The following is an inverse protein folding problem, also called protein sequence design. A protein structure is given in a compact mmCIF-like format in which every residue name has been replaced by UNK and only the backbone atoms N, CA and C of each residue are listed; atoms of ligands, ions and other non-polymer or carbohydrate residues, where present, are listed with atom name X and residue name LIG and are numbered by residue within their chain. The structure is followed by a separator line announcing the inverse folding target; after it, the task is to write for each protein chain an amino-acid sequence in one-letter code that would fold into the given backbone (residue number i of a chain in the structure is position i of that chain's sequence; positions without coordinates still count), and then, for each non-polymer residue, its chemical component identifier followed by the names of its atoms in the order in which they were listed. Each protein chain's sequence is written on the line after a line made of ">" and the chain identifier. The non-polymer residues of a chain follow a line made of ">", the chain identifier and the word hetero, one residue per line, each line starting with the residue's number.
data_IF_522787629381
#
_entry.id   IF_522787629381
#
_cell.length_a   1.000
_cell.length_b   1.000
_cell.length_c   1.000
_cell.angle_alpha   90.00
_cell.angle_beta   90.00
_cell.angle_gamma   90.00
#
_symmetry.space_group_name_H-M   'P 1'
#
loop_
_entity.id
_entity.type
_entity.pdbx_description
1 polymer ?
#
# COMPACT_ATOMS: atom_id res chain seq x y z
N UNK A 1 18.91 -16.81 10.38
CA UNK A 1 17.27 -16.61 10.14
C UNK A 1 16.64 -15.59 10.48
N UNK A 2 15.98 -14.51 9.53
CA UNK A 2 15.50 -13.51 9.91
C UNK A 2 14.38 -13.86 11.20
N UNK A 3 13.79 -13.08 12.12
CA UNK A 3 12.78 -13.19 13.30
C UNK A 3 11.30 -12.89 12.03
N UNK A 4 10.59 -13.73 12.70
CA UNK A 4 9.09 -14.05 11.48
C UNK A 4 8.06 -13.20 12.39
N UNK A 5 7.69 -12.15 11.89
CA UNK A 5 6.22 -11.29 12.41
C UNK A 5 4.91 -11.19 12.11
N UNK A 6 3.78 -11.04 12.80
CA UNK A 6 2.83 -10.41 12.34
C UNK A 6 2.57 -9.30 12.67
N UNK A 7 1.60 -8.58 11.23
CA UNK A 7 1.29 -7.34 11.47
C UNK A 7 0.07 -7.16 11.04
N UNK A 8 -0.16 -5.77 11.72
CA UNK A 8 -1.73 -5.55 11.59
C UNK A 8 -1.34 -4.01 10.65
N UNK A 9 -2.00 -3.93 9.23
CA UNK A 9 -1.77 -2.88 8.77
C UNK A 9 -3.24 -2.21 8.10
N UNK A 10 -3.26 -1.03 9.05
CA UNK A 10 -4.29 0.07 8.89
C UNK A 10 -3.65 0.69 7.45
N UNK A 11 -4.67 0.32 6.27
CA UNK A 11 -4.59 1.30 4.87
C UNK A 11 -5.39 1.96 4.93
N UNK A 12 -5.25 3.20 5.53
CA UNK A 12 -6.25 4.37 5.48
C UNK A 12 -6.53 5.12 4.15
N UNK A 13 -7.12 5.82 3.88
CA UNK A 13 -7.45 6.08 2.60
C UNK A 13 -6.41 7.60 2.45
N UNK A 14 -6.19 8.25 3.50
CA UNK A 14 -4.85 9.37 3.99
C UNK A 14 -3.75 8.84 4.35
N UNK A 15 -3.83 8.38 5.04
CA UNK A 15 -2.31 7.88 5.89
C UNK A 15 -2.73 6.22 5.94
N UNK A 16 -1.55 5.50 6.22
CA UNK A 16 -1.27 4.13 6.48
C UNK A 16 -0.66 3.85 8.12
N UNK A 17 -0.64 3.29 8.64
CA UNK A 17 -0.05 2.70 9.82
C UNK A 17 -0.11 1.35 10.25
N UNK A 18 1.08 1.06 10.60
CA UNK A 18 1.38 -0.70 10.73
C UNK A 18 1.36 -0.77 12.52
N UNK A 19 1.27 -1.79 13.22
CA UNK A 19 1.30 -2.33 14.27
C UNK A 19 1.80 -4.06 14.30
N UNK A 20 2.69 -4.20 14.93
CA UNK A 20 3.01 -5.25 15.06
C UNK A 20 2.90 -6.11 16.59
N UNK A 21 2.24 -7.20 16.67
CA UNK A 21 2.30 -8.20 18.18
C UNK A 21 3.67 -8.50 18.22
N UNK A 22 3.44 -8.13 19.65
CA UNK A 22 5.43 -8.04 20.34
C UNK A 22 5.48 -9.45 21.13
N UNK A 23 5.97 -9.80 21.60
CA UNK A 23 6.44 -11.09 22.53
C UNK A 23 5.41 -10.87 23.21
N UNK A 24 4.95 -10.02 24.05
CA UNK A 24 4.69 -10.26 25.33
C UNK A 24 3.15 -10.04 24.99
N UNK A 25 2.72 -10.06 23.47
CA UNK A 25 1.11 -10.36 23.32
C UNK A 25 0.38 -9.05 23.02
N UNK A 26 1.16 -7.41 23.35
CA UNK A 26 1.12 -6.35 22.73
C UNK A 26 0.69 -5.69 21.50
N UNK A 27 -0.04 -5.25 21.12
CA UNK A 27 -0.15 -4.39 19.84
C UNK A 27 0.67 -3.52 20.05
N UNK A 28 2.08 -2.82 19.19
CA UNK A 28 2.39 -2.08 19.01
C UNK A 28 2.52 -0.98 17.95
N UNK A 29 2.40 0.11 17.86
CA UNK A 29 2.75 1.08 16.53
C UNK A 29 4.32 0.60 15.99
N UNK A 30 4.18 0.69 14.98
CA UNK A 30 5.55 0.19 14.51
C UNK A 30 6.53 1.90 14.27
N UNK A 31 7.77 2.15 14.76
CA UNK A 31 8.54 3.50 15.58
C UNK A 31 9.76 3.12 14.63
N UNK A 32 10.18 4.07 13.99
CA UNK A 32 11.81 4.10 13.41
C UNK A 32 11.98 5.39 14.00
N UNK A 33 13.29 5.46 14.19
CA UNK A 33 14.26 6.63 14.34
C UNK A 33 13.12 7.40 15.96
N UNK A 34 12.15 6.57 16.21
CA UNK A 34 11.37 7.29 17.79
C UNK A 34 10.03 7.93 16.96
N UNK A 35 9.95 7.67 16.04
CA UNK A 35 8.60 8.35 15.43
C UNK A 35 7.70 7.25 14.80
N UNK A 36 6.16 6.99 14.98
CA UNK A 36 5.69 6.31 14.85
C UNK A 36 5.37 5.99 13.28
N UNK A 37 5.53 5.56 12.31
CA UNK A 37 5.47 5.32 11.03
C UNK A 37 4.34 5.37 10.13
N UNK A 38 3.69 6.35 10.24
CA UNK A 38 2.78 6.78 9.35
C UNK A 38 3.44 7.26 8.21
N UNK A 39 2.21 7.13 7.25
CA UNK A 39 3.01 7.37 5.89
C UNK A 39 1.59 7.36 4.69
N UNK A 40 1.62 8.48 4.25
CA UNK A 40 0.86 9.12 3.06
C UNK A 40 0.64 8.23 2.44
N UNK A 41 -1.01 7.71 2.13
CA UNK A 41 -1.34 6.77 1.35
C UNK A 41 -1.45 7.84 0.14
N UNK A 42 -0.77 7.81 -0.51
CA UNK A 42 -0.20 8.83 -2.23
C UNK A 42 0.79 8.19 -2.66
N UNK A 43 1.07 8.11 -4.06
CA UNK A 43 1.94 7.70 -4.87
C UNK A 43 1.75 8.09 -6.07
N UNK A 44 3.22 8.22 -7.10
CA UNK A 44 3.89 9.29 -7.45
C UNK A 44 4.36 7.83 -8.77
N UNK A 45 3.87 8.05 -9.70
CA UNK A 45 4.62 7.16 -11.31
C UNK A 45 5.51 7.76 -11.55
N UNK A 46 6.25 7.04 -11.80
CA UNK A 46 7.78 7.34 -12.90
C UNK A 46 8.36 6.59 -13.85
N UNK A 47 7.73 5.82 -14.87
CA UNK A 47 7.53 5.07 -16.29
C UNK A 47 7.02 3.44 -15.16
N UNK A 48 8.27 2.92 -14.65
CA UNK A 48 8.19 1.51 -14.34
C UNK A 48 8.44 1.71 -12.89
N UNK A 49 8.71 2.82 -11.68
CA UNK A 49 9.04 2.67 -10.37
C UNK A 49 7.52 3.31 -9.62
N UNK A 50 7.37 3.29 -8.84
CA UNK A 50 6.55 4.28 -8.27
C UNK A 50 7.12 4.72 -7.04
N UNK A 51 6.46 5.96 -6.41
CA UNK A 51 7.32 6.59 -4.92
C UNK A 51 6.15 6.55 -4.37
N UNK A 52 6.15 6.39 -2.88
CA UNK A 52 4.76 5.99 -1.98
C UNK A 52 5.13 7.30 -0.66
N UNK A 53 4.00 7.71 -0.01
CA UNK A 53 4.55 8.26 1.12
C UNK A 53 4.79 9.75 0.82
N UNK A 54 5.91 10.52 2.08
CA UNK A 54 6.91 11.82 1.64
C UNK A 54 7.52 11.81 0.24
N UNK A 55 7.77 10.76 0.08
CA UNK A 55 8.56 10.70 -1.29
C UNK A 55 7.51 11.17 -2.49
N UNK A 56 6.47 10.81 -2.57
CA UNK A 56 5.48 10.73 -3.17
C UNK A 56 4.80 11.93 -3.32
N UNK A 57 4.85 12.74 -2.17
CA UNK A 57 4.08 13.89 -1.70
C UNK A 57 5.45 15.14 -2.28
N UNK A 58 6.38 14.80 -2.00
CA UNK A 58 7.91 15.94 -2.60
C UNK A 58 7.67 15.45 -4.80
N UNK A 59 7.32 14.87 -4.99
CA UNK A 59 7.69 14.72 -6.08
C UNK A 59 6.20 15.64 -6.92
N UNK A 60 4.89 15.90 -6.26
CA UNK A 60 3.78 16.06 -6.63
C UNK A 60 4.02 17.61 -6.82
N UNK A 61 4.43 18.35 -6.52
CA UNK A 61 5.56 19.48 -7.08
C UNK A 61 6.05 19.83 -8.26
N UNK A 62 6.49 18.83 -8.66
CA UNK A 62 7.32 19.08 -10.12
C UNK A 62 6.70 18.58 -11.42
N UNK A 63 5.54 17.78 -11.18
CA UNK A 63 4.71 16.58 -12.22
C UNK A 63 3.33 16.13 -11.41
N UNK A 64 2.21 17.07 -11.30
CA UNK A 64 1.00 16.37 -10.19
C UNK A 64 0.27 15.73 -11.18
N UNK A 65 0.63 15.28 -12.51
CA UNK A 65 -0.37 14.86 -13.55
C UNK A 65 0.63 13.16 -13.29
N UNK A 66 1.39 13.18 -12.57
CA UNK A 66 1.40 11.84 -12.19
C UNK A 66 1.18 10.84 -10.72
N UNK A 67 0.65 12.22 -9.94
CA UNK A 67 0.60 11.94 -8.49
C UNK A 67 -1.07 11.64 -8.94
N UNK A 68 -0.90 10.40 -7.60
CA UNK A 68 -2.44 9.46 -7.39
C UNK A 68 -2.27 9.81 -5.76
N UNK A 69 -3.50 10.47 -5.85
CA UNK A 69 -3.98 10.63 -4.48
C UNK A 69 -5.15 9.82 -3.56
N UNK A 70 -5.16 9.33 -2.85
CA UNK A 70 -6.21 8.26 -1.73
C UNK A 70 -6.93 7.18 -2.96
N UNK A 71 -5.48 6.64 -3.36
CA UNK A 71 -6.02 5.41 -4.40
C UNK A 71 -7.56 4.51 -3.88
N UNK A 72 -7.21 4.46 -2.45
CA UNK A 72 -8.03 3.38 -1.65
C UNK A 72 -9.45 3.78 -2.10
N UNK A 73 -9.97 4.71 -2.73
CA UNK A 73 -11.07 4.92 -2.97
C UNK A 73 -11.39 4.51 -3.80
N UNK A 74 -10.87 4.20 -4.82
CA UNK A 74 -10.90 3.77 -6.59
C UNK A 74 -11.39 1.99 -6.30
N UNK A 75 -10.87 1.50 -4.81
CA UNK A 75 -11.43 0.23 -5.04
C UNK A 75 -12.55 -0.37 -4.95
N UNK A 76 -13.15 -1.46 -5.92
CA UNK A 76 -14.28 -1.59 -5.87
C UNK A 76 -14.94 -1.08 -7.56
N UNK A 77 -14.00 -0.54 -8.21
CA UNK A 77 -14.38 0.18 -9.39
C UNK A 77 -14.35 -0.13 -10.11
N UNK A 78 -14.78 -1.04 -11.06
CA UNK A 78 -14.50 -1.66 -12.10
C UNK A 78 -14.87 -1.10 -13.93
N UNK A 79 -14.02 -1.33 -15.19
CA UNK A 79 -14.37 -1.43 -16.26
C UNK A 79 -15.72 -1.95 -16.40
N UNK A 80 -16.46 -2.03 -17.95
CA UNK A 80 -17.68 -2.38 -18.43
C UNK A 80 -17.19 -4.29 -18.52
N UNK A 81 -15.88 -4.65 -18.65
CA UNK A 81 -15.58 -5.72 -18.86
C UNK A 81 -15.25 -6.46 -17.38
N UNK A 82 -15.93 -5.61 -16.25
CA UNK A 82 -15.26 -5.93 -15.11
C UNK A 82 -13.79 -5.87 -14.32
N UNK A 83 -13.20 -5.52 -15.00
CA UNK A 83 -11.66 -5.51 -14.87
C UNK A 83 -11.58 -3.97 -14.03
N UNK A 84 -10.12 -4.22 -12.75
CA UNK A 84 -10.17 -2.89 -12.06
C UNK A 84 -9.64 -1.71 -13.25
N UNK A 85 -10.21 -1.09 -12.73
CA UNK A 85 -10.21 0.40 -13.46
C UNK A 85 -8.27 1.19 -13.09
N UNK A 86 -8.18 1.89 -14.33
CA UNK A 86 -7.02 1.88 -14.84
C UNK A 86 -6.71 3.89 -14.13
N UNK A 87 -5.89 3.86 -13.29
CA UNK A 87 -5.84 5.13 -12.54
C UNK A 87 -4.94 6.36 -13.27
N UNK A 88 -4.01 5.10 -13.58
CA UNK A 88 -2.82 5.96 -14.35
C UNK A 88 -2.23 5.54 -15.76
N UNK A 89 -2.49 6.07 -16.43
CA UNK A 89 -2.22 5.72 -18.00
C UNK A 89 -0.19 6.15 -18.32
N UNK A 90 0.85 5.43 -17.76
CA UNK A 90 1.94 6.67 -18.54
C UNK A 90 2.13 6.66 -20.39
N UNK A 91 2.53 8.06 -20.37
CA UNK A 91 2.49 8.18 -22.02
C UNK A 91 4.22 8.07 -22.19
N UNK A 92 5.21 7.88 -21.51
CA UNK A 92 6.12 7.72 -21.94
C UNK A 92 6.57 6.14 -22.05
N UNK A 93 5.79 5.35 -20.86
CA UNK A 93 6.31 4.02 -21.05
C UNK A 93 5.20 3.27 -22.26
N UNK A 94 4.18 3.91 -22.12
CA UNK A 94 2.90 3.34 -22.64
C UNK A 94 1.76 1.89 -21.32
N UNK A 95 2.74 2.24 -20.11
CA UNK A 95 2.56 0.95 -19.46
C UNK A 95 0.46 1.55 -18.68
N UNK A 96 -0.09 0.92 -18.12
CA UNK A 96 -1.35 0.86 -17.47
C UNK A 96 -0.95 0.72 -16.00
N UNK A 97 -1.50 1.09 -15.19
CA UNK A 97 -1.41 1.42 -13.80
C UNK A 97 -2.82 1.40 -13.14
N UNK A 98 -3.25 0.14 -12.99
CA UNK A 98 -4.74 -0.59 -12.35
C UNK A 98 -4.66 0.40 -10.64
N UNK A 99 -5.52 0.42 -10.53
CA UNK A 99 -5.74 0.65 -8.60
C UNK A 99 -5.65 -0.22 -7.84
N UNK A 100 -5.42 -2.00 -8.11
CA UNK A 100 -5.03 -3.09 -8.04
C UNK A 100 -3.15 -3.08 -7.66
N UNK A 101 -2.61 -2.28 -9.36
CA UNK A 101 -1.16 -2.87 -9.30
C UNK A 101 -0.48 -1.49 -8.75
N UNK A 102 -1.30 -0.11 -8.58
CA UNK A 102 -0.98 0.61 -7.67
C UNK A 102 -1.07 0.37 -5.81
N UNK A 103 -1.75 0.03 -5.82
CA UNK A 103 -2.50 -0.86 -4.48
C UNK A 103 -1.20 -1.58 -3.73
N UNK A 104 -1.12 -2.57 -5.07
CA UNK A 104 0.38 -3.77 -4.70
C UNK A 104 1.98 -2.78 -4.43
N UNK A 105 1.77 -1.95 -5.64
CA UNK A 105 2.74 -1.40 -5.44
C UNK A 105 2.96 -0.44 -3.79
N UNK A 106 2.25 0.07 -3.45
CA UNK A 106 2.02 0.46 -1.85
C UNK A 106 2.81 -0.31 -0.33
N UNK A 107 1.42 -1.55 -1.11
CA UNK A 107 1.56 -1.95 0.21
C UNK A 107 2.80 -3.16 0.28
N UNK A 108 3.88 -3.40 -0.80
CA UNK A 108 4.86 -3.78 -1.52
C UNK A 108 5.88 -3.18 -0.95
N UNK A 109 6.23 -1.72 -1.20
CA UNK A 109 7.25 -1.28 -0.53
C UNK A 109 6.73 -0.70 1.02
N UNK A 110 5.88 -0.52 1.10
CA UNK A 110 5.68 -0.72 2.72
C UNK A 110 6.39 -1.54 3.54
N UNK A 111 5.56 -2.96 3.12
CA UNK A 111 6.76 -4.35 3.42
C UNK A 111 7.97 -4.28 3.65
N UNK A 112 8.32 -4.00 2.77
CA UNK A 112 9.90 -3.61 2.39
C UNK A 112 10.90 -2.90 3.26
N UNK A 113 9.73 -1.92 3.38
CA UNK A 113 10.51 -0.80 4.16
C UNK A 113 10.83 -1.40 5.72
N UNK A 114 9.33 -2.00 6.10
CA UNK A 114 9.14 -2.74 7.45
C UNK A 114 10.30 -3.88 7.59
N UNK A 115 10.04 -4.64 6.79
CA UNK A 115 11.07 -5.93 6.76
C UNK A 115 12.83 -5.77 7.05
N UNK A 116 13.12 -4.06 6.05
CA UNK A 116 14.18 -3.76 6.08
C UNK A 116 14.35 -3.17 7.54
N UNK A 117 13.59 -2.11 8.22
CA UNK A 117 13.93 -1.94 9.04
C UNK A 117 13.95 -2.17 10.92
N UNK A 118 13.14 -3.64 10.82
CA UNK A 118 12.73 -4.37 11.81
C UNK A 118 14.30 -5.67 12.11
N UNK A 119 14.65 -6.07 10.44
CA UNK A 119 15.43 -7.10 10.22
C UNK A 119 14.83 -8.09 10.15
N UNK A 120 13.42 -8.16 10.05
CA UNK A 120 12.14 -9.45 10.04
C UNK A 120 11.77 -9.73 8.65
N UNK A 121 11.15 -11.13 9.00
CA UNK A 121 10.40 -11.20 7.80
C UNK A 121 8.65 -11.54 8.39
N UNK A 122 7.52 -10.70 7.32
CA UNK A 122 6.51 -10.67 7.62
C UNK A 122 6.03 -11.97 7.33
N UNK A 123 5.08 -12.62 8.25
CA UNK A 123 4.82 -14.37 7.52
C UNK A 123 3.28 -14.49 8.00
N UNK A 124 2.60 -13.17 8.66
CA UNK A 124 1.17 -13.69 8.36
C UNK A 124 0.57 -11.98 9.15
N UNK A 125 -0.56 -11.77 8.88
CA UNK A 125 -1.13 -10.39 9.30
C UNK A 125 -2.60 -9.93 9.13
N UNK A 126 -3.13 -8.75 9.35
CA UNK A 126 -4.44 -8.25 8.81
C UNK A 126 -3.96 -7.20 8.52
N UNK A 127 -4.66 -6.71 7.24
CA UNK A 127 -4.92 -5.48 6.76
C UNK A 127 -6.85 -4.42 6.44
N UNK A 128 -6.81 -3.44 7.20
CA UNK A 128 -7.79 -2.84 7.71
C UNK A 128 -8.56 -2.39 6.12
N UNK A 129 -10.06 -2.65 6.11
CA UNK A 129 -11.01 -2.35 5.63
C UNK A 129 -12.02 -1.58 6.05
N UNK A 130 -13.07 -0.73 5.26
CA UNK A 130 -14.22 -0.10 6.15
C UNK A 130 -14.93 -0.91 6.26
N UNK A 131 -15.83 -0.93 6.55
CA UNK A 131 -16.87 -1.93 7.15
C UNK A 131 -17.86 -1.75 5.87
N UNK A 132 -18.40 -0.57 4.93
CA UNK A 132 -18.79 -0.33 3.70
C UNK A 132 -18.15 -0.97 2.34
N UNK A 133 -17.23 -1.13 2.73
CA UNK A 133 -16.98 -1.96 1.49
C UNK A 133 -17.49 -3.15 0.77
N UNK A 134 -17.54 -3.08 -0.16
CA UNK A 134 -18.43 -4.80 -0.50
C UNK A 134 -17.39 -5.42 -1.58
N UNK A 135 -17.71 -6.27 -1.77
CA UNK A 135 -17.04 -7.79 -2.32
C UNK A 135 -16.13 -7.73 -3.29
N UNK A 136 -16.90 -6.55 -4.19
CA UNK A 136 -15.24 -6.55 -5.38
C UNK A 136 -14.22 -5.35 -4.77
N UNK A 137 -14.76 -4.49 -3.83
CA UNK A 137 -13.38 -3.70 -2.98
C UNK A 137 -12.74 -4.75 -2.06
N UNK A 138 -13.26 -5.55 -1.22
CA UNK A 138 -12.27 -7.06 -0.59
C UNK A 138 -11.64 -7.46 -1.56
N UNK A 139 -11.95 -8.02 -2.38
CA UNK A 139 -11.45 -8.65 -3.48
C UNK A 139 -10.15 -8.16 -4.18
N UNK A 140 -10.24 -7.30 -4.51
CA UNK A 140 -9.35 -6.06 -5.11
C UNK A 140 -8.29 -6.00 -4.12
N UNK A 141 -8.44 -5.35 -3.02
CA UNK A 141 -7.71 -5.37 -1.78
C UNK A 141 -6.85 -6.70 -1.41
N UNK A 142 -7.35 -7.72 -1.59
CA UNK A 142 -6.93 -8.93 -1.62
C UNK A 142 -6.06 -9.04 -2.61
N UNK A 143 -6.34 -9.27 -3.82
CA UNK A 143 -5.07 -9.19 -4.89
C UNK A 143 -4.24 -7.97 -4.90
N UNK A 144 -4.34 -7.20 -4.45
CA UNK A 144 -3.22 -6.28 -4.23
C UNK A 144 -2.16 -6.67 -3.31
N UNK A 145 -2.58 -7.06 -2.15
CA UNK A 145 -1.91 -7.82 -1.00
C UNK A 145 -0.64 -9.19 -1.76
N UNK A 146 -2.02 -9.91 -2.15
CA UNK A 146 -1.20 -11.11 -3.09
C UNK A 146 -0.16 -10.52 -3.90
N UNK A 147 -0.27 -9.44 -4.72
CA UNK A 147 0.65 -9.33 -5.79
C UNK A 147 1.29 -8.45 -4.95
N UNK A 148 1.72 -8.04 -3.73
CA UNK A 148 2.19 -7.21 -3.15
C UNK A 148 3.71 -8.13 -2.35
N UNK A 149 3.25 -9.64 -2.41
CA UNK A 149 3.84 -10.43 -1.15
C UNK A 149 3.12 -10.60 0.10
N UNK A 150 2.23 -9.98 0.72
CA UNK A 150 2.36 -9.77 1.62
C UNK A 150 1.12 -10.65 2.23
N UNK A 151 1.47 -11.33 3.21
CA UNK A 151 0.66 -12.89 3.91
C UNK A 151 -0.51 -12.13 4.68
N UNK A 152 -1.95 -11.77 4.10
CA UNK A 152 -2.71 -11.18 4.84
C UNK A 152 -4.06 -11.79 4.42
#
# INVERSE_FOLDING_TARGET
>A
MKRKIVCGIDFGTTNSVVALITEAGDAEVVRVAGKDVVRPTVLYVDGDNVLIGEEAENAEALDPDRFIREPKRELGKTNDDGTPIVLFADPTTGKQWSVVDLTAEFLSQLKNFLESELDAEIVGGGLSHPAYFDDRARRQLKMAAEQAGLPV
#
